data_IF_756711017094
#
_entry.id   IF_756711017094
#
_cell.length_a   1.000
_cell.length_b   1.000
_cell.length_c   1.000
_cell.angle_alpha   90.00
_cell.angle_beta   90.00
_cell.angle_gamma   90.00
#
_symmetry.space_group_name_H-M   'P 1'
#
loop_
_entity.id
_entity.type
_entity.pdbx_description
1 polymer ?
#
# COMPACT_ATOMS: atom_id res chain seq x y z
N UNK A 1 -10.75 -10.62 -13.90
CA UNK A 1 -10.64 -9.73 -12.65
C UNK A 1 -11.52 -8.27 -13.32
N UNK A 2 -10.56 -7.30 -13.85
CA UNK A 2 -11.28 -6.10 -14.32
C UNK A 2 -12.59 -6.66 -15.25
N UNK A 3 -12.47 -7.35 -16.72
CA UNK A 3 -13.09 -7.51 -17.53
C UNK A 3 -14.27 -9.17 -16.95
N UNK A 4 -14.02 -9.01 -15.18
CA UNK A 4 -15.15 -10.24 -14.92
C UNK A 4 -16.16 -9.50 -14.34
N UNK A 5 -15.63 -7.65 -13.88
CA UNK A 5 -16.29 -6.99 -13.07
C UNK A 5 -17.56 -6.38 -13.90
N UNK A 6 -17.26 -5.81 -15.20
CA UNK A 6 -18.12 -5.64 -16.24
C UNK A 6 -19.26 -7.09 -16.48
N UNK A 7 -18.90 -8.03 -16.21
CA UNK A 7 -19.93 -9.22 -16.43
C UNK A 7 -20.75 -9.82 -14.72
N UNK A 8 -20.10 -9.47 -13.78
CA UNK A 8 -20.81 -10.03 -12.36
C UNK A 8 -20.78 -8.78 -11.02
N UNK A 9 -20.30 -7.71 -11.20
CA UNK A 9 -20.96 -6.43 -10.11
C UNK A 9 -20.52 -6.88 -8.59
N UNK A 10 -18.99 -7.46 -9.09
CA UNK A 10 -18.07 -7.54 -7.80
C UNK A 10 -17.48 -6.65 -7.24
N UNK A 11 -18.19 -6.01 -5.55
CA UNK A 11 -16.97 -4.69 -5.14
C UNK A 11 -15.72 -5.12 -5.30
N UNK A 12 -14.74 -4.45 -5.27
CA UNK A 12 -13.13 -4.40 -4.84
C UNK A 12 -12.27 -3.02 -4.46
N UNK A 13 -11.64 -3.04 -4.50
CA UNK A 13 -10.87 -1.85 -3.97
C UNK A 13 -9.69 -1.97 -3.90
N UNK A 14 -8.36 -0.80 -4.59
CA UNK A 14 -6.77 -0.83 -4.83
C UNK A 14 -6.84 0.07 -3.74
N UNK A 15 -5.24 -0.57 -3.17
CA UNK A 15 -4.66 0.40 -2.10
C UNK A 15 -3.18 0.46 -2.78
N UNK A 16 -2.81 1.61 -2.95
CA UNK A 16 -1.20 1.58 -3.64
C UNK A 16 -0.59 2.21 -1.98
N UNK A 17 0.49 1.83 -1.81
CA UNK A 17 1.52 2.30 -1.03
C UNK A 17 2.66 2.09 -1.51
N UNK A 18 3.52 3.10 -1.05
CA UNK A 18 5.04 3.34 -0.49
C UNK A 18 5.84 3.24 0.75
N UNK A 19 6.91 3.31 1.06
CA UNK A 19 7.64 3.20 2.13
C UNK A 19 8.02 4.97 2.42
N UNK A 20 7.68 5.60 3.31
CA UNK A 20 8.05 7.09 3.23
C UNK A 20 9.70 7.31 3.40
N UNK A 21 10.44 8.02 2.34
CA UNK A 21 11.47 8.08 2.69
C UNK A 21 12.43 7.36 2.80
N UNK A 22 12.49 6.01 1.80
CA UNK A 22 13.41 5.15 1.41
C UNK A 22 14.34 5.53 1.14
N UNK A 23 14.33 6.59 0.09
CA UNK A 23 15.80 6.66 -0.31
C UNK A 23 17.19 7.22 0.57
N UNK A 24 15.88 8.05 1.58
CA UNK A 24 16.94 8.56 2.32
C UNK A 24 17.50 7.56 3.87
N UNK A 25 16.00 6.29 4.17
CA UNK A 25 16.63 5.30 4.56
C UNK A 25 17.65 3.99 4.07
N UNK A 26 17.62 4.09 2.59
CA UNK A 26 18.91 3.69 1.62
C UNK A 26 20.35 4.34 1.98
N UNK A 27 20.36 5.83 1.62
CA UNK A 27 21.35 6.37 2.25
C UNK A 27 22.00 6.07 3.67
N UNK A 28 20.92 5.82 4.76
CA UNK A 28 21.62 6.09 5.88
C UNK A 28 22.11 4.81 6.24
N UNK A 29 21.28 3.48 6.02
CA UNK A 29 21.54 2.40 6.29
C UNK A 29 22.75 1.14 5.51
N UNK A 30 22.60 1.96 4.22
CA UNK A 30 23.00 1.22 2.98
C UNK A 30 21.87 0.27 2.41
N UNK A 31 21.73 -0.24 0.88
CA UNK A 31 21.34 -0.60 0.22
C UNK A 31 20.42 -2.11 0.86
N UNK A 32 21.53 -2.89 0.96
CA UNK A 32 21.45 -4.00 1.73
C UNK A 32 20.53 -4.29 2.97
N UNK A 33 20.73 -3.37 4.09
CA UNK A 33 19.46 -2.80 4.72
C UNK A 33 18.14 -2.51 4.20
N UNK A 34 18.25 -1.94 3.33
CA UNK A 34 16.89 -1.03 2.66
C UNK A 34 16.23 -2.58 1.61
N UNK A 35 16.88 -3.61 1.19
CA UNK A 35 16.37 -4.65 0.55
C UNK A 35 15.87 -6.16 1.99
N UNK A 36 16.65 -5.90 2.60
CA UNK A 36 16.58 -6.34 3.90
C UNK A 36 14.67 -5.58 4.53
N UNK A 37 14.70 -4.45 4.65
CA UNK A 37 13.38 -3.66 5.03
C UNK A 37 12.08 -3.89 3.80
N UNK A 38 12.21 -4.00 2.67
CA UNK A 38 11.47 -4.51 1.41
C UNK A 38 11.09 -5.97 1.79
N UNK A 39 11.46 -6.65 2.44
CA UNK A 39 11.04 -8.22 2.52
C UNK A 39 10.56 -8.02 3.91
N UNK A 40 10.99 -7.52 4.75
CA UNK A 40 10.33 -7.31 6.35
C UNK A 40 8.84 -6.53 5.76
N UNK A 41 8.59 -5.49 5.05
CA UNK A 41 7.71 -4.95 4.91
C UNK A 41 6.85 -5.68 4.07
N UNK A 42 7.43 -6.85 2.62
CA UNK A 42 6.27 -7.59 2.27
C UNK A 42 5.76 -8.63 3.00
N UNK A 43 6.72 -9.36 3.77
CA UNK A 43 6.01 -9.88 5.25
C UNK A 43 4.75 -9.47 6.07
N UNK A 44 4.83 -8.01 6.27
CA UNK A 44 4.55 -7.27 7.31
C UNK A 44 2.83 -7.29 6.82
N UNK A 45 2.79 -7.07 5.58
CA UNK A 45 1.36 -6.85 4.53
C UNK A 45 1.25 -8.50 4.26
N UNK A 46 1.89 -9.51 3.78
CA UNK A 46 1.48 -11.02 3.79
C UNK A 46 0.64 -11.72 5.09
N UNK A 47 1.33 -11.32 5.76
CA UNK A 47 0.17 -11.55 7.43
C UNK A 47 -0.87 -11.56 7.52
N UNK A 48 -1.04 -9.96 6.66
CA UNK A 48 -2.52 -9.08 6.71
C UNK A 48 -3.79 -9.51 6.18
N UNK A 49 -3.28 -9.49 4.85
CA UNK A 49 -3.88 -10.14 3.77
C UNK A 49 -4.68 -11.09 3.36
N UNK A 50 -5.93 -11.02 2.80
CA UNK A 50 -6.10 -12.93 2.79
C UNK A 50 -5.98 -13.44 1.34
N UNK A 51 -6.04 -15.09 1.38
CA UNK A 51 -5.31 -15.39 -0.32
C UNK A 51 -5.83 -14.93 -1.19
N UNK A 52 -7.39 -14.10 -0.87
CA UNK A 52 -7.66 -13.58 -2.36
C UNK A 52 -7.58 -12.47 -2.95
N UNK A 53 -6.91 -12.06 -2.08
CA UNK A 53 -6.13 -10.39 -2.00
C UNK A 53 -4.85 -10.51 -2.86
N UNK A 54 -4.25 -9.55 -3.78
CA UNK A 54 -3.19 -9.81 -5.04
C UNK A 54 -2.42 -8.76 -4.36
N UNK A 55 -1.19 -8.79 -3.70
CA UNK A 55 -0.37 -8.11 -3.62
C UNK A 55 0.79 -8.04 -4.38
N UNK A 56 1.31 -6.91 -4.67
CA UNK A 56 2.21 -6.30 -5.94
C UNK A 56 3.65 -5.81 -5.72
N UNK A 57 4.52 -5.89 -5.82
CA UNK A 57 5.43 -4.40 -5.74
C UNK A 57 5.52 -3.96 -7.39
N UNK A 58 5.29 -2.94 -7.79
CA UNK A 58 5.09 -2.03 -9.01
C UNK A 58 6.54 -1.57 -8.96
N UNK A 59 7.34 -0.51 -8.16
CA UNK A 59 8.62 0.02 -8.09
C UNK A 59 9.31 -0.35 -6.97
N UNK A 60 10.30 0.70 -6.97
CA UNK A 60 11.24 0.62 -6.27
C UNK A 60 10.67 0.23 -4.92
N UNK A 61 10.37 1.04 -4.22
CA UNK A 61 9.36 1.03 -2.85
C UNK A 61 8.01 1.36 -3.05
N UNK A 62 7.46 0.93 -4.17
CA UNK A 62 6.49 1.54 -4.08
C UNK A 62 5.19 -0.13 -4.62
N UNK A 63 4.28 -0.09 -3.96
CA UNK A 63 3.28 -1.64 -3.62
C UNK A 63 1.89 -1.67 -3.75
N UNK A 64 1.37 -2.68 -4.22
CA UNK A 64 -0.48 -2.57 -4.51
C UNK A 64 -0.97 -3.74 -3.93
N UNK A 65 -1.79 -3.35 -3.68
CA UNK A 65 -2.79 -4.22 -3.07
C UNK A 65 -4.50 -4.03 -3.91
N UNK A 66 -4.60 -5.49 -4.27
CA UNK A 66 -5.86 -5.58 -5.53
C UNK A 66 -6.48 -6.54 -3.87
N UNK A 67 -7.93 -5.85 -3.67
CA UNK A 67 -9.07 -6.77 -2.26
C UNK A 67 -9.98 -6.75 -3.09
N UNK A 68 -10.24 -8.53 -3.53
CA UNK A 68 -11.42 -8.71 -4.14
C UNK A 68 -12.62 -8.27 -2.96
N UNK A 69 -13.98 -8.19 -3.66
CA UNK A 69 -15.22 -8.37 -2.34
C UNK A 69 -14.84 -7.36 -1.47
N UNK A 70 -14.26 -6.30 -1.32
CA UNK A 70 -13.92 -5.74 -0.74
C UNK A 70 -14.12 -4.04 -0.94
N UNK A 71 -15.04 -3.08 -0.04
CA UNK A 71 -15.78 -1.73 -0.27
C UNK A 71 -14.29 -0.96 0.10
N UNK A 72 -14.82 0.56 -0.24
CA UNK A 72 -13.48 1.22 0.03
C UNK A 72 -13.52 1.54 1.67
N UNK A 73 -14.46 1.51 2.67
CA UNK A 73 -14.73 1.83 3.92
C UNK A 73 -13.65 0.54 4.29
N UNK A 74 -13.85 -0.85 4.05
CA UNK A 74 -13.05 -1.93 4.45
C UNK A 74 -11.42 -1.91 4.07
N UNK A 75 -10.91 -1.18 2.93
CA UNK A 75 -9.76 -1.34 2.56
C UNK A 75 -9.10 0.05 3.36
N UNK A 76 -9.76 1.22 3.29
CA UNK A 76 -9.07 2.14 4.12
C UNK A 76 -9.20 1.41 5.84
N UNK A 77 -10.25 1.30 6.27
CA UNK A 77 -10.11 0.34 8.03
C UNK A 77 -8.69 -0.42 7.94
N UNK A 78 -8.01 -1.18 6.84
CA UNK A 78 -6.80 -2.03 6.22
C UNK A 78 -6.27 -1.19 6.25
N UNK A 79 -5.90 -0.08 5.29
CA UNK A 79 -4.76 0.77 4.96
C UNK A 79 -4.11 1.15 6.41
N UNK A 80 -5.44 1.92 6.91
CA UNK A 80 -4.85 2.63 8.22
C UNK A 80 -4.47 1.71 9.54
N UNK A 81 -5.01 0.53 9.56
CA UNK A 81 -4.20 -0.14 10.58
C UNK A 81 -2.93 -1.58 9.97
N UNK A 82 -2.67 -0.97 8.55
CA UNK A 82 -1.23 -1.24 8.27
C UNK A 82 -0.50 -0.66 8.33
N UNK A 83 -0.87 0.81 8.37
CA UNK A 83 0.17 2.34 8.48
C UNK A 83 0.36 1.97 9.98
N UNK A 84 -0.38 1.63 11.20
CA UNK A 84 -0.58 1.70 12.02
C UNK A 84 0.89 1.07 12.62
N UNK A 85 0.36 -0.18 12.22
CA UNK A 85 1.44 -1.26 12.35
C UNK A 85 2.68 -1.09 12.28
N UNK A 86 3.15 -0.77 10.53
CA UNK A 86 4.22 -0.37 10.39
C UNK A 86 5.47 0.30 10.93
N UNK A 87 4.45 1.76 11.74
CA UNK A 87 5.06 3.05 12.17
C UNK A 87 5.37 2.24 13.99
N UNK A 88 4.56 1.51 14.53
CA UNK A 88 4.62 0.90 15.80
C UNK A 88 6.28 -0.29 15.27
N UNK A 89 5.88 -1.19 14.48
CA UNK A 89 7.14 -2.36 14.53
C UNK A 89 8.06 -1.66 14.60
N UNK A 90 9.28 -2.61 15.00
CA UNK A 90 10.44 -2.37 15.25
C UNK A 90 11.48 -3.02 14.42
N UNK A 91 11.54 -2.73 13.09
CA UNK A 91 12.12 -3.68 12.49
C UNK A 91 13.42 -3.81 12.68
N UNK A 92 14.01 -5.64 12.64
CA UNK A 92 15.51 -5.74 12.66
C UNK A 92 16.12 -6.64 11.51
N UNK A 93 17.36 -6.06 11.13
CA UNK A 93 17.37 -5.63 9.35
C UNK A 93 18.80 -6.03 9.44
N UNK A 94 19.81 -7.27 8.96
CA UNK A 94 21.23 -6.91 9.04
C UNK A 94 22.08 -6.94 9.99
N UNK A 95 21.27 -7.41 11.11
CA UNK A 95 22.11 -6.96 12.52
C UNK A 95 21.73 -5.71 13.01
N UNK A 96 20.68 -4.45 12.45
CA UNK A 96 20.48 -3.60 13.00
C UNK A 96 19.15 -3.72 13.90
N UNK A 97 18.77 -3.49 14.94
CA UNK A 97 17.84 -3.36 15.73
C UNK A 97 17.05 -1.62 15.43
N UNK A 98 15.62 -2.05 15.68
CA UNK A 98 14.62 -0.78 15.72
C UNK A 98 14.60 0.16 14.73
N UNK A 99 14.81 0.04 13.46
CA UNK A 99 14.78 0.25 12.04
C UNK A 99 13.01 1.01 12.54
N UNK A 100 12.90 2.04 12.12
CA UNK A 100 11.69 2.78 12.11
C UNK A 100 11.23 3.15 10.80
N UNK A 101 9.49 3.05 10.23
CA UNK A 101 9.64 3.05 8.76
C UNK A 101 8.03 3.86 9.16
N UNK A 102 7.67 4.35 8.09
CA UNK A 102 6.11 4.66 7.96
C UNK A 102 6.17 4.63 6.56
N UNK A 103 4.77 3.92 6.14
CA UNK A 103 3.64 4.62 4.80
C UNK A 103 2.81 4.99 4.49
N UNK A 104 3.07 5.95 3.23
CA UNK A 104 2.17 6.52 2.81
C UNK A 104 0.96 5.74 1.84
N UNK A 105 -0.26 6.03 1.83
CA UNK A 105 -1.23 4.88 1.09
C UNK A 105 -2.29 5.86 0.21
N UNK A 106 -2.71 5.09 -0.72
CA UNK A 106 -3.71 5.73 -1.60
C UNK A 106 -4.81 4.54 -1.35
N UNK A 107 -6.43 5.37 -1.28
CA UNK A 107 -7.18 4.02 -1.37
C UNK A 107 -8.39 4.64 -2.46
N UNK A 108 -9.07 3.53 -2.94
CA UNK A 108 -10.19 3.53 -4.05
C UNK A 108 -10.92 2.44 -4.30
N UNK A 109 -12.29 2.67 -3.98
CA UNK A 109 -12.71 1.48 -4.60
C UNK A 109 -13.32 1.39 -5.95
N UNK A 110 -13.49 0.54 -6.82
CA UNK A 110 -14.39 0.11 -8.10
C UNK A 110 -15.60 0.77 -8.15
N UNK A 111 -16.76 1.46 -7.39
CA UNK A 111 -17.64 2.28 -8.04
C UNK A 111 -17.16 3.79 -7.69
N UNK A 112 -16.47 3.86 -7.53
CA UNK A 112 -15.97 5.63 -8.15
C UNK A 112 -15.02 5.98 -9.24
N UNK A 113 -15.17 4.81 -10.36
CA UNK A 113 -14.42 4.85 -11.27
C UNK A 113 -14.98 4.47 -12.34
N UNK A 114 -15.33 5.42 -13.41
CA UNK A 114 -16.16 5.09 -14.57
C UNK A 114 -15.62 4.42 -15.84
N UNK A 115 -14.27 4.95 -15.98
CA UNK A 115 -13.65 4.30 -17.21
C UNK A 115 -12.71 2.70 -17.28
N UNK A 116 -12.78 2.15 -16.18
CA UNK A 116 -12.17 1.16 -16.25
C UNK A 116 -10.98 0.92 -15.23
N UNK A 117 -9.77 0.12 -15.65
CA UNK A 117 -8.86 -0.38 -14.31
C UNK A 117 -7.77 0.72 -14.70
N UNK A 118 -7.40 1.39 -15.58
CA UNK A 118 -6.41 2.70 -16.08
C UNK A 118 -6.60 3.73 -14.90
N UNK A 119 -8.17 4.03 -14.97
CA UNK A 119 -8.50 5.28 -14.64
C UNK A 119 -8.43 5.26 -12.63
N UNK A 120 -8.96 3.80 -12.34
CA UNK A 120 -8.66 3.21 -10.85
C UNK A 120 -7.32 3.46 -10.77
N UNK A 121 -6.45 3.12 -10.74
CA UNK A 121 -4.91 2.92 -10.55
C UNK A 121 -4.38 4.71 -10.66
N UNK A 122 -4.75 5.07 -11.47
CA UNK A 122 -4.37 6.91 -12.04
C UNK A 122 -5.09 7.33 -10.63
N UNK A 123 -6.48 7.02 -10.47
CA UNK A 123 -6.92 7.73 -9.07
C UNK A 123 -5.97 7.02 -7.40
N UNK A 124 -5.82 6.25 -7.64
CA UNK A 124 -5.26 5.57 -6.56
C UNK A 124 -3.71 6.01 -6.24
N UNK A 125 -3.17 6.57 -7.42
CA UNK A 125 -1.78 6.99 -7.39
C UNK A 125 -1.66 8.54 -6.94
N UNK A 126 -3.10 8.89 -7.71
CA UNK A 126 -3.36 10.39 -6.83
C UNK A 126 -3.84 10.38 -6.07
N UNK A 127 -4.12 9.67 -4.88
CA UNK A 127 -4.59 9.74 -3.57
C UNK A 127 -3.27 8.98 -2.61
N UNK A 128 -2.35 8.47 -3.16
CA UNK A 128 -0.88 7.93 -2.40
C UNK A 128 -0.12 9.10 -2.70
N UNK A 129 -0.21 9.87 -3.75
CA UNK A 129 0.64 11.27 -3.66
C UNK A 129 0.01 12.10 -2.52
N UNK A 130 -1.55 12.67 -2.44
CA UNK A 130 -1.79 13.43 -1.71
C UNK A 130 -1.82 12.74 -0.27
N UNK A 131 -1.66 11.74 0.14
CA UNK A 131 -0.49 11.50 0.95
C UNK A 131 0.92 11.89 1.23
N UNK A 132 1.49 11.28 0.57
CA UNK A 132 2.59 11.82 0.65
C UNK A 132 2.75 13.72 0.25
N UNK A 133 2.33 14.23 0.38
CA UNK A 133 2.16 15.43 0.17
C UNK A 133 1.44 16.41 0.86
N UNK A 134 0.45 15.37 1.99
CA UNK A 134 -0.34 16.16 3.32
C UNK A 134 0.87 15.81 4.85
N UNK A 135 2.11 15.18 4.34
CA UNK A 135 2.87 14.92 5.29
C UNK A 135 3.32 13.55 5.49
N UNK A 136 3.14 12.87 4.52
CA UNK A 136 3.30 11.26 5.00
C UNK A 136 2.86 10.62 5.74
N UNK A 137 3.07 9.58 6.27
CA UNK A 137 2.38 8.53 7.31
C UNK A 137 0.98 8.59 7.57
N UNK A 138 0.15 8.66 6.60
CA UNK A 138 -0.87 8.73 6.49
C UNK A 138 -2.01 7.97 5.18
N UNK A 139 -3.04 7.70 5.14
CA UNK A 139 -4.00 7.54 4.28
C UNK A 139 -4.77 8.31 3.58
N UNK A 140 -4.85 8.71 2.59
CA UNK A 140 -5.80 8.95 1.71
C UNK A 140 -6.76 8.57 1.10
N UNK A 141 -8.04 8.66 0.69
CA UNK A 141 -8.90 7.56 -0.09
C UNK A 141 -9.58 8.98 -1.00
N UNK A 142 -10.40 8.62 -2.17
CA UNK A 142 -11.08 9.15 -3.17
C UNK A 142 -12.36 8.70 -2.34
N UNK A 143 -13.50 10.04 -2.56
CA UNK A 143 -14.32 10.29 -1.68
C UNK A 143 -15.53 10.50 -2.91
#
# INVERSE_FOLDING_TARGET
MVAEQERYGHTFSLVAIDIDDFKLFNDTHGHLVGDGILREFAHTVQDRIRRTDVFARTGGEEFLILMPHTSIKSALQFAEALRESVAEKAFSVCGLDDLKLTISAGVVGCEQVSEGAQELLAVCDRMLYKAKRNGRNRVCCHQ
#
